data_IF_917600718958
#
_entry.id   IF_917600718958
#
_cell.length_a   1.000
_cell.length_b   1.000
_cell.length_c   1.000
_cell.angle_alpha   90.00
_cell.angle_beta   90.00
_cell.angle_gamma   90.00
#
_symmetry.space_group_name_H-M   'P 1'
#
loop_
_entity.id
_entity.type
_entity.pdbx_description
1 polymer ?
#
# COMPACT_ATOMS: atom_id res chain seq x y z
N UNK A 1 -8.27 30.73 -13.15
CA UNK A 1 -6.74 29.64 -13.25
C UNK A 1 -7.55 28.84 -11.95
N UNK A 2 -6.65 27.93 -11.99
CA UNK A 2 -6.65 26.91 -10.67
C UNK A 2 -5.43 27.74 -9.82
N UNK A 3 -5.76 27.67 -8.40
CA UNK A 3 -4.83 28.11 -7.47
C UNK A 3 -4.37 26.88 -6.90
N UNK A 4 -4.35 25.88 -7.28
CA UNK A 4 -3.69 24.20 -6.98
C UNK A 4 -2.53 24.15 -7.69
N UNK A 5 -1.13 23.57 -6.97
CA UNK A 5 -0.21 23.68 -7.74
C UNK A 5 -0.36 22.23 -8.97
N UNK A 6 0.28 22.43 -9.89
CA UNK A 6 0.05 21.45 -11.33
C UNK A 6 0.82 20.15 -10.86
N UNK A 7 0.51 19.54 -10.27
CA UNK A 7 1.57 18.51 -9.52
C UNK A 7 0.46 17.04 -10.06
N UNK A 8 0.37 17.16 -10.45
CA UNK A 8 -1.06 15.70 -10.73
C UNK A 8 -1.19 16.42 -12.36
N UNK A 9 -1.09 15.08 -13.43
CA UNK A 9 -2.26 15.23 -14.38
C UNK A 9 -3.77 15.22 -14.31
N UNK A 10 -4.42 15.60 -13.85
CA UNK A 10 -5.99 15.15 -13.56
C UNK A 10 -6.27 15.17 -14.70
N UNK A 11 -7.81 14.17 -14.66
CA UNK A 11 -8.89 14.11 -15.68
C UNK A 11 -9.97 14.83 -15.60
N UNK A 12 -10.35 15.14 -16.64
CA UNK A 12 -11.33 15.83 -16.47
C UNK A 12 -12.67 15.74 -16.17
N UNK A 13 -12.54 14.93 -14.74
CA UNK A 13 -13.90 15.19 -14.19
C UNK A 13 -13.63 15.23 -12.67
N UNK A 14 -15.32 15.35 -12.17
CA UNK A 14 -15.21 16.21 -10.57
C UNK A 14 -15.97 14.79 -10.11
N UNK A 15 -15.82 13.83 -9.15
CA UNK A 15 -16.85 13.71 -8.49
C UNK A 15 -17.34 14.17 -7.17
N UNK A 16 -18.59 14.01 -6.71
CA UNK A 16 -19.08 14.66 -6.27
C UNK A 16 -20.55 14.21 -4.76
N UNK A 17 -20.09 13.06 -5.35
CA UNK A 17 -20.82 11.82 -4.44
C UNK A 17 -20.07 9.97 -4.60
N UNK A 18 -20.33 9.33 -3.63
CA UNK A 18 -19.88 8.11 -3.59
C UNK A 18 -20.73 7.08 -2.74
N UNK A 19 -21.16 5.86 -3.35
CA UNK A 19 -21.97 4.86 -2.64
C UNK A 19 -20.85 3.16 -3.21
N UNK A 20 -20.68 2.51 -2.14
CA UNK A 20 -20.33 1.36 -1.93
C UNK A 20 -18.90 1.65 -3.03
N UNK A 21 -19.36 0.62 -4.32
CA UNK A 21 -18.06 0.76 -5.07
C UNK A 21 -17.85 2.07 -6.47
N UNK A 22 -19.14 2.71 -6.05
CA UNK A 22 -19.47 3.64 -7.21
C UNK A 22 -19.63 5.17 -6.92
N UNK A 23 -18.78 6.24 -7.74
CA UNK A 23 -18.72 7.25 -8.05
C UNK A 23 -19.52 8.02 -9.10
N UNK A 24 -20.47 9.42 -8.43
CA UNK A 24 -20.92 10.05 -9.24
C UNK A 24 -20.36 11.65 -9.45
N UNK A 25 -20.09 11.90 -11.09
CA UNK A 25 -20.05 13.31 -11.34
C UNK A 25 -20.84 14.55 -11.16
N UNK A 26 -20.72 16.02 -11.25
CA UNK A 26 -21.73 16.56 -10.69
C UNK A 26 -22.22 16.79 -12.11
N UNK A 27 -22.53 15.91 -13.24
CA UNK A 27 -23.85 15.61 -14.04
C UNK A 27 -24.50 14.47 -14.12
N UNK A 28 -24.35 13.70 -12.78
CA UNK A 28 -25.08 12.50 -12.60
C UNK A 28 -24.49 10.90 -13.26
N UNK A 29 -23.62 11.39 -13.73
CA UNK A 29 -22.95 10.34 -14.56
C UNK A 29 -22.27 9.45 -13.40
N UNK A 30 -22.14 7.48 -13.46
CA UNK A 30 -21.93 6.90 -12.68
C UNK A 30 -20.22 6.68 -13.09
N UNK A 31 -19.67 6.22 -12.27
CA UNK A 31 -18.05 5.13 -12.32
C UNK A 31 -18.22 4.34 -11.46
N UNK A 32 -17.71 2.90 -12.03
CA UNK A 32 -17.27 1.94 -11.18
C UNK A 32 -15.71 1.77 -11.07
N UNK A 33 -16.18 2.06 -9.59
CA UNK A 33 -14.31 2.75 -8.91
C UNK A 33 -13.61 1.13 -9.25
N UNK A 34 -12.99 0.55 -9.86
CA UNK A 34 -11.89 -0.33 -10.09
C UNK A 34 -10.99 0.31 -9.19
N UNK A 35 -10.49 1.56 -8.84
CA UNK A 35 -9.20 1.74 -8.27
C UNK A 35 -9.17 1.97 -6.62
N UNK A 36 -10.41 2.85 -6.10
CA UNK A 36 -10.51 2.74 -4.48
C UNK A 36 -10.05 4.23 -3.95
N UNK A 37 -9.32 4.95 -4.88
CA UNK A 37 -8.77 6.17 -4.30
C UNK A 37 -7.09 5.49 -4.17
N UNK A 38 -6.34 4.56 -4.93
CA UNK A 38 -5.35 3.36 -5.07
C UNK A 38 -5.00 2.80 -3.79
N UNK A 39 -6.03 2.01 -3.59
CA UNK A 39 -6.31 0.91 -2.39
C UNK A 39 -6.49 1.71 -1.07
N UNK A 40 -7.04 3.02 -1.22
CA UNK A 40 -7.49 3.80 0.11
C UNK A 40 -9.35 3.63 0.42
N UNK A 41 -9.72 3.92 -0.30
CA UNK A 41 -10.93 3.29 0.06
C UNK A 41 -11.81 1.63 -0.12
N UNK A 42 -10.83 0.91 1.22
CA UNK A 42 -10.89 -0.71 1.45
C UNK A 42 -12.54 -0.60 1.55
N UNK A 43 -13.58 0.28 1.98
CA UNK A 43 -14.96 -0.31 2.76
C UNK A 43 -15.73 0.72 1.68
N UNK A 44 -15.13 1.01 0.25
CA UNK A 44 -15.95 1.81 -0.38
C UNK A 44 -16.34 2.89 -0.07
N UNK A 45 -17.14 3.88 -0.90
CA UNK A 45 -17.80 5.09 -0.33
C UNK A 45 -18.95 5.03 0.61
N UNK A 46 -19.07 6.47 0.90
CA UNK A 46 -19.68 6.43 2.27
C UNK A 46 -20.49 5.00 2.83
N UNK A 47 -19.69 4.13 3.74
CA UNK A 47 -20.02 3.17 4.24
C UNK A 47 -21.24 3.46 5.56
N UNK A 48 -22.32 2.98 5.67
CA UNK A 48 -22.94 3.15 6.53
C UNK A 48 -22.51 3.24 7.92
N UNK A 49 -22.17 1.97 8.46
CA UNK A 49 -21.36 2.23 10.28
C UNK A 49 -20.32 2.93 10.44
N UNK A 50 -19.38 3.10 8.79
CA UNK A 50 -17.87 3.48 8.90
C UNK A 50 -18.38 5.36 8.96
N UNK A 51 -19.34 5.71 8.13
CA UNK A 51 -19.76 6.96 8.22
C UNK A 51 -20.47 7.28 9.93
N UNK A 52 -21.42 6.35 10.32
CA UNK A 52 -22.03 6.56 11.76
C UNK A 52 -20.89 6.28 12.35
N UNK A 53 -19.90 6.04 12.74
CA UNK A 53 -19.02 6.01 13.70
C UNK A 53 -17.52 7.02 14.03
N UNK A 54 -17.22 7.63 12.48
CA UNK A 54 -16.92 8.63 12.32
C UNK A 54 -18.15 10.20 12.77
N UNK A 55 -18.74 10.32 12.58
CA UNK A 55 -19.89 11.34 12.82
C UNK A 55 -19.80 11.52 14.25
N UNK A 56 -20.14 9.94 15.18
CA UNK A 56 -20.33 10.56 16.25
C UNK A 56 -19.01 10.61 17.08
N UNK A 57 -17.71 10.24 16.41
CA UNK A 57 -16.10 10.84 16.68
C UNK A 57 -16.20 11.66 16.82
N UNK A 58 -16.45 12.61 15.41
CA UNK A 58 -16.60 14.16 15.45
C UNK A 58 -17.61 14.92 16.41
N UNK A 59 -18.33 14.79 16.71
CA UNK A 59 -19.26 15.43 17.90
C UNK A 59 -18.30 14.89 18.89
N UNK A 60 -17.80 14.21 19.45
CA UNK A 60 -17.30 13.93 20.90
C UNK A 60 -15.57 14.36 20.66
N UNK A 61 -14.55 14.24 19.97
CA UNK A 61 -13.26 14.33 20.30
C UNK A 61 -12.72 14.48 18.72
N UNK A 62 -11.91 15.00 18.28
CA UNK A 62 -11.42 15.08 16.69
C UNK A 62 -9.92 14.73 17.45
N UNK A 63 -9.40 15.57 18.31
CA UNK A 63 -7.66 15.76 18.47
C UNK A 63 -7.61 16.50 19.81
N UNK A 64 -6.12 15.92 20.55
CA UNK A 64 -5.75 16.03 22.32
C UNK A 64 -4.50 16.36 22.24
N UNK A 65 -4.04 16.15 21.42
CA UNK A 65 -2.20 15.92 21.37
C UNK A 65 -1.94 14.84 21.71
N UNK A 66 -0.23 14.10 21.66
CA UNK A 66 0.10 12.81 22.19
C UNK A 66 1.06 13.03 23.21
N UNK A 67 0.64 14.52 23.85
CA UNK A 67 1.00 14.52 25.25
C UNK A 67 0.37 14.23 26.39
N UNK A 68 -1.06 13.93 26.15
CA UNK A 68 -2.38 12.84 26.72
C UNK A 68 -2.46 11.22 26.26
N UNK A 69 -3.01 10.79 27.14
CA UNK A 69 -3.20 9.36 26.92
C UNK A 69 -4.71 9.46 25.53
N UNK A 70 -4.41 8.57 24.79
CA UNK A 70 -5.76 8.41 23.79
C UNK A 70 -6.00 7.05 24.26
N UNK A 71 -7.37 7.22 24.35
CA UNK A 71 -8.06 5.79 24.34
C UNK A 71 -8.28 4.86 22.81
N UNK A 72 -8.70 5.71 22.35
CA UNK A 72 -8.89 4.79 20.72
C UNK A 72 -7.87 4.43 20.02
N UNK A 73 -6.70 5.29 20.35
CA UNK A 73 -5.17 5.01 19.84
C UNK A 73 -4.65 4.04 20.53
N UNK A 74 -5.27 3.64 21.94
CA UNK A 74 -4.28 2.13 22.79
C UNK A 74 -5.26 1.30 21.71
N UNK A 75 -6.77 1.43 22.00
CA UNK A 75 -7.51 -0.16 21.54
C UNK A 75 -7.27 -0.05 20.22
N UNK A 76 -6.71 0.94 18.80
CA UNK A 76 -6.47 0.02 17.24
C UNK A 76 -5.13 -0.27 17.94
N UNK A 77 -3.67 0.37 18.99
CA UNK A 77 -2.56 -0.30 18.90
C UNK A 77 -3.31 -1.65 19.22
N UNK A 78 -3.96 -2.40 20.44
CA UNK A 78 -4.34 -3.40 20.45
C UNK A 78 -4.26 -4.47 19.41
N UNK A 79 -5.72 -3.62 18.71
CA UNK A 79 -6.28 -4.81 17.47
C UNK A 79 -5.19 -4.93 16.51
N UNK A 80 -4.05 -4.04 15.91
CA UNK A 80 -3.34 -4.20 15.33
C UNK A 80 -2.33 -5.21 15.63
N UNK A 81 -1.54 -5.13 16.89
CA UNK A 81 -1.01 -5.96 17.23
C UNK A 81 -1.26 -7.40 17.41
N UNK A 82 -2.56 -7.96 17.80
CA UNK A 82 -3.22 -8.71 18.13
C UNK A 82 -3.12 -9.48 16.62
N UNK A 83 -3.73 -8.60 15.52
CA UNK A 83 -3.77 -9.27 13.82
C UNK A 83 -2.56 -9.31 13.21
N UNK A 84 -1.44 -8.74 13.80
CA UNK A 84 -0.07 -8.36 13.01
C UNK A 84 0.75 -10.25 14.18
N UNK A 85 0.19 -10.30 14.95
CA UNK A 85 1.03 -10.73 16.23
C UNK A 85 2.88 -9.90 16.52
N UNK A 86 2.77 -8.57 15.92
CA UNK A 86 3.67 -7.69 16.67
C UNK A 86 3.89 -7.40 17.83
N UNK A 87 4.81 -6.19 18.31
CA UNK A 87 4.37 -5.81 19.93
C UNK A 87 3.83 -4.27 20.28
N UNK A 88 4.33 -3.39 19.33
CA UNK A 88 4.46 -1.91 19.40
C UNK A 88 3.86 -1.10 18.08
N UNK A 89 3.01 0.13 18.67
CA UNK A 89 2.65 0.93 17.73
C UNK A 89 3.15 1.87 17.37
N UNK A 90 3.94 3.19 16.29
CA UNK A 90 4.21 4.81 16.23
C UNK A 90 2.91 4.91 15.19
N UNK A 91 1.85 5.75 15.50
CA UNK A 91 1.01 6.41 14.68
C UNK A 91 1.19 7.25 13.89
N UNK A 92 0.73 7.57 12.76
CA UNK A 92 1.21 9.26 11.76
C UNK A 92 0.30 9.16 10.75
N UNK A 93 0.51 10.12 9.80
CA UNK A 93 -0.46 10.58 9.13
C UNK A 93 -0.36 9.38 7.65
N UNK A 94 0.15 9.07 7.22
CA UNK A 94 0.80 8.40 5.87
C UNK A 94 1.94 7.39 6.11
N UNK A 95 1.53 6.74 4.68
CA UNK A 95 2.43 5.63 4.15
C UNK A 95 3.60 6.48 4.36
N UNK A 96 3.94 7.51 3.80
CA UNK A 96 5.37 8.20 3.71
C UNK A 96 5.69 8.31 5.44
N UNK A 97 5.13 9.01 6.19
CA UNK A 97 5.43 9.05 7.69
C UNK A 97 5.50 7.67 8.46
N UNK A 98 5.09 7.16 7.68
CA UNK A 98 5.04 5.63 8.38
C UNK A 98 6.70 5.01 7.59
N UNK A 99 7.05 5.60 6.77
CA UNK A 99 8.23 4.55 6.19
C UNK A 99 9.37 5.74 6.47
N UNK A 100 9.26 6.78 6.95
CA UNK A 100 9.71 7.60 7.58
C UNK A 100 10.42 7.10 9.14
N UNK A 101 9.58 6.79 9.62
CA UNK A 101 9.07 6.09 11.07
C UNK A 101 10.21 4.93 11.30
N UNK A 102 9.93 3.81 10.08
CA UNK A 102 10.67 2.74 10.01
C UNK A 102 12.21 2.91 9.51
N UNK A 103 12.30 4.11 8.37
CA UNK A 103 13.93 4.36 8.36
C UNK A 103 14.68 4.93 9.36
N UNK A 104 14.05 5.71 10.21
CA UNK A 104 14.21 6.26 10.95
C UNK A 104 14.98 5.24 12.70
N UNK A 105 13.90 4.23 12.63
CA UNK A 105 14.08 2.99 13.31
C UNK A 105 15.39 2.04 13.00
N UNK A 106 15.48 1.60 12.15
CA UNK A 106 16.47 0.90 11.31
C UNK A 106 17.90 2.00 11.75
N UNK A 107 17.86 3.06 11.57
CA UNK A 107 19.30 3.94 11.85
C UNK A 107 19.57 3.88 13.13
N UNK A 108 18.71 4.07 13.94
CA UNK A 108 18.70 3.66 15.77
C UNK A 108 19.24 2.86 15.88
N UNK A 109 18.69 1.23 15.04
CA UNK A 109 19.43 -0.10 15.69
C UNK A 109 20.50 -0.15 15.24
N UNK A 110 20.98 0.43 13.96
CA UNK A 110 21.80 0.44 13.51
C UNK A 110 23.19 1.16 14.51
N UNK A 111 23.01 2.50 15.09
CA UNK A 111 23.86 2.86 16.06
C UNK A 111 24.21 2.53 17.23
N UNK A 112 22.64 1.66 17.73
CA UNK A 112 22.66 0.60 18.95
C UNK A 112 23.91 -0.05 18.84
N UNK A 113 24.12 -0.79 17.64
CA UNK A 113 25.39 -1.69 17.19
C UNK A 113 26.43 -0.85 16.90
N UNK A 114 26.50 0.09 17.04
CA UNK A 114 28.27 0.85 16.94
C UNK A 114 28.18 1.10 15.38
N UNK A 115 27.36 1.02 14.38
CA UNK A 115 27.45 1.37 12.53
C UNK A 115 27.26 3.12 12.88
N UNK A 116 27.86 3.23 12.50
CA UNK A 116 28.46 4.85 12.28
C UNK A 116 27.51 5.31 11.25
N UNK A 117 27.15 4.88 10.23
CA UNK A 117 26.83 5.01 8.95
C UNK A 117 25.57 3.71 8.50
N UNK A 118 24.29 4.02 9.11
CA UNK A 118 24.04 2.49 8.88
C UNK A 118 22.98 2.70 7.74
N UNK A 119 23.00 1.65 6.67
CA UNK A 119 22.69 1.52 5.75
C UNK A 119 21.27 0.64 5.25
N UNK A 120 20.22 0.95 4.98
CA UNK A 120 19.00 -0.12 4.03
C UNK A 120 19.26 -0.70 3.27
N UNK A 121 18.94 -1.60 2.62
CA UNK A 121 18.74 -2.06 1.13
C UNK A 121 17.39 -2.08 0.97
N UNK A 122 17.44 -2.04 -0.17
CA UNK A 122 15.77 -1.45 -0.63
C UNK A 122 15.68 -1.74 -2.57
N UNK A 123 14.57 -2.23 -3.20
CA UNK A 123 14.10 -2.72 -4.28
C UNK A 123 14.30 -1.47 -5.45
N UNK A 124 14.46 -2.33 -6.43
CA UNK A 124 14.65 -1.06 -7.82
C UNK A 124 12.96 -1.34 -8.14
N UNK A 125 12.60 -0.29 -8.60
CA UNK A 125 11.11 -0.01 -9.00
C UNK A 125 10.21 0.24 -7.56
N UNK A 126 10.45 0.20 -6.61
CA UNK A 126 9.93 -0.07 -5.35
C UNK A 126 9.34 1.63 -4.83
N UNK A 127 8.59 1.53 -4.54
CA UNK A 127 7.76 2.92 -4.06
C UNK A 127 7.11 2.67 -2.37
N UNK A 128 8.32 3.94 -2.00
CA UNK A 128 8.16 4.26 -0.94
C UNK A 128 7.63 5.05 -0.23
N UNK A 129 7.55 6.34 -0.50
CA UNK A 129 7.07 7.90 -0.35
C UNK A 129 7.80 9.04 -1.28
N UNK A 130 7.15 10.35 -0.87
CA UNK A 130 7.56 11.30 -1.89
C UNK A 130 7.94 12.69 -0.37
N UNK A 131 8.93 12.37 0.65
CA UNK A 131 9.47 12.59 1.64
C UNK A 131 10.76 12.51 1.15
N UNK A 132 11.31 13.33 1.47
CA UNK A 132 13.02 13.58 1.19
C UNK A 132 14.14 11.70 1.18
N UNK A 133 13.66 11.16 2.31
CA UNK A 133 14.14 10.12 2.70
C UNK A 133 13.47 8.78 1.70
N UNK A 134 12.10 8.67 1.97
CA UNK A 134 11.53 7.98 1.73
C UNK A 134 11.24 7.84 -0.10
N UNK A 135 11.61 8.54 -0.53
CA UNK A 135 11.82 9.60 -1.84
C UNK A 135 13.35 8.71 -2.71
N UNK A 136 14.41 8.79 -1.83
CA UNK A 136 15.89 8.54 -2.02
C UNK A 136 15.68 6.41 -1.61
N UNK A 137 14.58 6.10 -0.67
CA UNK A 137 13.95 4.85 -0.94
C UNK A 137 13.60 4.25 -1.88
N UNK A 138 12.66 5.11 -2.56
CA UNK A 138 11.94 4.76 -4.15
C UNK A 138 12.91 4.11 -5.35
N UNK A 139 12.39 3.48 -5.78
CA UNK A 139 13.32 2.85 -7.15
C UNK A 139 13.16 3.37 -8.59
N UNK A 140 12.80 4.87 -8.23
CA UNK A 140 12.59 5.20 -9.53
C UNK A 140 12.95 6.47 -9.84
N UNK A 141 13.83 6.55 -10.48
CA UNK A 141 14.70 7.94 -10.92
C UNK A 141 13.81 9.13 -11.56
N UNK A 142 12.80 8.80 -12.04
CA UNK A 142 11.81 9.51 -12.73
C UNK A 142 11.13 10.42 -11.73
N UNK A 143 10.53 10.23 -10.39
CA UNK A 143 10.19 10.82 -9.29
C UNK A 143 11.38 11.77 -8.41
N UNK A 144 12.88 11.22 -8.36
CA UNK A 144 13.52 11.78 -7.90
C UNK A 144 14.37 12.96 -8.66
N UNK A 145 14.37 13.14 -9.99
CA UNK A 145 15.17 13.79 -10.35
C UNK A 145 14.38 15.25 -10.49
N UNK A 146 15.37 16.27 -9.72
CA UNK A 146 15.13 17.55 -9.54
C UNK A 146 15.02 17.55 -8.23
N UNK A 147 15.30 16.61 -7.07
CA UNK A 147 14.99 16.52 -5.90
C UNK A 147 16.49 16.47 -5.35
N UNK A 148 17.63 16.09 -6.02
CA UNK A 148 19.17 15.96 -5.39
C UNK A 148 19.40 17.45 -4.60
N UNK A 149 20.28 16.93 -3.49
CA UNK A 149 21.14 15.27 -2.91
C UNK A 149 20.30 14.75 -2.41
N UNK A 150 20.25 13.44 -3.05
CA UNK A 150 19.12 12.38 -2.21
C UNK A 150 19.97 12.56 -0.90
N UNK A 151 18.74 11.42 0.38
CA UNK A 151 19.34 10.91 1.19
C UNK A 151 20.14 10.14 1.37
N UNK A 152 21.54 9.77 1.63
CA UNK A 152 22.42 9.00 2.11
C UNK A 152 21.69 7.80 2.52
N UNK A 153 22.41 6.56 2.48
CA UNK A 153 22.36 5.27 3.16
C UNK A 153 21.22 4.58 2.97
N UNK A 154 21.35 4.10 1.43
CA UNK A 154 20.26 3.32 0.89
C UNK A 154 21.51 2.44 -0.14
N UNK A 155 20.94 0.91 -0.07
CA UNK A 155 21.69 0.56 -1.34
C UNK A 155 20.67 -0.39 -1.95
N UNK A 156 20.89 -0.17 -3.40
CA UNK A 156 19.90 -0.28 -4.40
C UNK A 156 19.90 -1.86 -4.72
N UNK A 157 19.13 -3.05 -5.07
CA UNK A 157 19.18 -4.45 -5.38
C UNK A 157 17.81 -4.89 -6.16
N UNK A 158 18.49 -5.73 -7.32
CA UNK A 158 17.16 -5.99 -8.44
C UNK A 158 15.89 -6.80 -7.25
N UNK A 159 15.05 -6.80 -7.63
CA UNK A 159 13.82 -7.33 -7.39
C UNK A 159 13.95 -8.65 -7.21
N UNK A 160 13.55 -9.51 -6.16
CA UNK A 160 13.70 -11.41 -6.14
C UNK A 160 15.14 -11.53 -6.56
N UNK A 161 16.00 -10.87 -6.02
CA UNK A 161 17.76 -11.49 -6.67
C UNK A 161 18.09 -11.15 -5.29
N UNK A 162 18.15 -12.95 -4.84
CA UNK A 162 19.18 -13.30 -3.47
C UNK A 162 20.40 -13.11 -3.89
N UNK A 163 21.08 -13.40 -5.00
CA UNK A 163 22.76 -13.48 -5.24
C UNK A 163 23.10 -11.47 -5.02
N UNK A 164 22.33 -10.98 -5.04
CA UNK A 164 22.73 -9.33 -4.76
C UNK A 164 22.45 -9.04 -3.27
N UNK A 165 21.46 -10.22 -2.49
CA UNK A 165 21.17 -9.93 -1.25
C UNK A 165 22.83 -10.11 -0.72
N UNK A 166 23.26 -11.23 -0.76
CA UNK A 166 24.28 -12.29 -0.44
C UNK A 166 25.53 -11.36 -0.77
N UNK A 167 26.00 -10.79 -1.89
CA UNK A 167 26.88 -10.13 -2.30
C UNK A 167 26.74 -8.64 -1.47
N UNK A 168 25.75 -7.96 -1.19
CA UNK A 168 25.85 -6.75 -0.26
C UNK A 168 26.16 -7.70 0.92
N UNK A 169 25.52 -8.11 1.92
CA UNK A 169 25.87 -8.78 2.85
C UNK A 169 27.10 -9.64 3.24
N UNK A 170 28.08 -9.86 1.96
CA UNK A 170 29.42 -10.12 1.93
C UNK A 170 30.37 -8.84 2.19
N UNK A 171 29.58 -7.53 1.84
CA UNK A 171 30.60 -6.29 0.89
C UNK A 171 30.74 -5.37 2.08
N UNK A 172 29.12 -5.32 2.62
CA UNK A 172 28.85 -3.94 3.20
C UNK A 172 28.21 -4.26 4.96
N UNK A 173 29.13 -3.92 5.24
CA UNK A 173 28.68 -3.96 6.93
C UNK A 173 28.15 -2.97 7.50
N UNK A 174 27.54 -1.72 6.67
CA UNK A 174 27.18 -0.87 7.26
C UNK A 174 25.62 -1.08 6.95
N UNK A 175 25.17 -2.34 6.51
CA UNK A 175 23.68 -2.75 6.48
C UNK A 175 23.29 -2.71 7.87
N UNK A 176 21.69 -2.23 7.96
CA UNK A 176 21.28 -2.63 8.99
C UNK A 176 19.80 -3.23 9.09
N UNK A 177 19.38 -2.97 7.69
CA UNK A 177 17.95 -3.50 7.78
C UNK A 177 17.65 -3.14 5.78
N UNK A 178 16.85 -4.15 5.67
CA UNK A 178 15.75 -4.29 4.60
C UNK A 178 14.85 -4.17 4.15
N UNK A 179 14.26 -2.89 3.21
CA UNK A 179 12.97 -2.35 3.48
C UNK A 179 12.68 -2.88 2.01
N UNK A 180 11.23 -3.90 2.15
CA UNK A 180 10.81 -3.93 0.55
C UNK A 180 8.87 -4.02 0.63
N UNK A 181 8.37 -4.11 -0.13
CA UNK A 181 7.35 -4.55 -0.70
C UNK A 181 7.13 -5.66 -1.09
N UNK A 182 6.08 -6.39 -0.54
CA UNK A 182 5.99 -8.11 -1.01
C UNK A 182 5.19 -7.65 -2.17
N UNK A 183 4.37 -6.80 -2.39
CA UNK A 183 3.73 -6.70 -3.82
C UNK A 183 4.34 -5.05 -4.50
N UNK A 184 4.78 -4.78 -5.30
CA UNK A 184 5.45 -3.35 -5.57
C UNK A 184 4.27 -2.95 -6.73
N UNK A 185 3.47 -2.66 -5.87
CA UNK A 185 2.20 -1.49 -6.85
C UNK A 185 2.70 -0.65 -7.83
N UNK A 186 3.34 0.35 -7.41
CA UNK A 186 3.38 1.31 -8.50
C UNK A 186 4.78 0.60 -9.26
N UNK A 187 5.41 -0.62 -8.94
CA UNK A 187 6.30 -1.60 -9.98
C UNK A 187 6.03 -2.46 -10.69
N UNK A 188 4.24 -2.05 -10.63
CA UNK A 188 3.88 -2.95 -12.21
C UNK A 188 3.07 -4.44 -11.61
N UNK A 189 2.44 -4.03 -10.25
CA UNK A 189 1.94 -5.69 -9.45
C UNK A 189 3.27 -6.58 -9.28
N UNK A 190 3.95 -6.12 -9.21
CA UNK A 190 4.98 -7.56 -8.93
C UNK A 190 5.33 -8.22 -7.78
N UNK A 191 4.67 -9.30 -7.54
CA UNK A 191 5.01 -9.76 -6.29
C UNK A 191 6.07 -10.89 -6.02
N UNK A 192 6.76 -10.25 -4.53
CA UNK A 192 8.46 -11.40 -3.80
C UNK A 192 7.51 -12.72 -3.68
N UNK A 193 8.27 -13.50 -4.67
CA UNK A 193 8.34 -15.30 -4.23
C UNK A 193 8.63 -15.85 -2.35
N UNK A 194 7.59 -16.51 -2.44
CA UNK A 194 7.65 -16.80 -1.24
C UNK A 194 8.99 -18.02 -0.72
N UNK A 195 9.42 -18.43 -1.47
CA UNK A 195 11.01 -18.86 -1.16
C UNK A 195 12.20 -17.52 -0.95
N UNK A 196 11.81 -16.38 -1.67
CA UNK A 196 12.63 -15.31 -1.63
C UNK A 196 12.24 -14.80 -0.40
N UNK A 197 11.29 -14.70 0.07
CA UNK A 197 11.06 -13.56 1.01
C UNK A 197 11.40 -14.46 2.82
N UNK A 198 11.35 -15.85 2.29
CA UNK A 198 11.83 -16.87 3.65
C UNK A 198 13.04 -16.87 3.36
N UNK A 199 14.16 -17.02 2.43
CA UNK A 199 15.39 -17.11 2.39
C UNK A 199 15.60 -15.25 2.73
N UNK A 200 15.02 -14.50 2.33
CA UNK A 200 15.52 -13.21 3.14
C UNK A 200 15.04 -12.67 4.41
N UNK A 201 14.41 -13.41 4.73
CA UNK A 201 14.14 -13.19 6.69
C UNK A 201 14.91 -13.77 7.24
N UNK A 202 15.72 -15.45 6.60
CA UNK A 202 16.95 -16.21 7.35
C UNK A 202 18.49 -14.99 6.99
N UNK A 203 18.15 -14.31 5.87
CA UNK A 203 20.13 -13.85 5.53
C UNK A 203 19.66 -12.24 6.56
N UNK A 204 18.33 -12.11 7.29
CA UNK A 204 18.02 -10.98 7.67
C UNK A 204 18.16 -11.15 9.32
N UNK A 205 18.13 -12.56 9.51
CA UNK A 205 18.37 -12.88 11.22
C UNK A 205 19.92 -13.38 11.34
N UNK A 206 20.69 -13.82 10.06
CA UNK A 206 22.08 -14.35 10.20
C UNK A 206 22.72 -13.25 9.98
N UNK A 207 22.78 -12.01 9.79
CA UNK A 207 23.26 -10.85 9.68
C UNK A 207 23.14 -9.62 10.80
N UNK A 208 21.84 -10.16 11.67
CA UNK A 208 21.57 -9.25 12.57
C UNK A 208 20.72 -7.81 11.62
N UNK A 209 20.41 -8.28 10.94
CA UNK A 209 19.38 -6.78 9.89
C UNK A 209 17.86 -7.05 10.15
N UNK A 210 17.34 -6.06 10.25
CA UNK A 210 16.03 -5.72 10.44
C UNK A 210 15.14 -6.11 9.08
N UNK A 211 14.38 -7.20 9.20
CA UNK A 211 13.43 -7.02 7.99
C UNK A 211 12.20 -6.08 8.12
N UNK A 212 11.68 -5.14 7.48
CA UNK A 212 10.92 -4.35 7.30
C UNK A 212 9.76 -4.16 5.95
N UNK A 213 8.44 -4.58 6.32
CA UNK A 213 7.61 -4.67 5.12
C UNK A 213 6.93 -3.57 4.60
N UNK A 214 7.00 -2.78 3.79
CA UNK A 214 5.87 -2.07 3.31
C UNK A 214 4.46 -2.43 3.38
N UNK A 215 3.79 -2.38 3.90
CA UNK A 215 2.51 -3.19 3.47
C UNK A 215 1.18 -1.77 3.68
N UNK A 216 1.67 -0.65 3.23
CA UNK A 216 0.93 0.26 2.63
C UNK A 216 0.27 0.31 1.51
N UNK A 217 0.33 0.05 0.75
CA UNK A 217 -0.78 -1.06 -0.60
C UNK A 217 -1.21 -2.04 -0.57
N UNK A 218 -0.50 -3.19 0.20
CA UNK A 218 -1.19 -4.57 0.53
C UNK A 218 -1.49 -5.17 1.68
N UNK A 219 -1.68 -4.17 2.64
CA UNK A 219 -2.35 -4.66 3.64
C UNK A 219 -3.53 -4.41 3.78
N UNK A 220 -4.15 -4.36 4.64
CA UNK A 220 -5.44 -4.53 5.21
C UNK A 220 -6.32 -5.14 4.08
N UNK A 221 -6.28 -6.34 4.26
CA UNK A 221 -7.18 -7.46 4.00
C UNK A 221 -7.03 -7.39 2.02
N UNK A 222 -6.07 -6.37 1.70
CA UNK A 222 -5.66 -6.41 0.02
C UNK A 222 -6.11 -7.43 -0.81
N UNK A 223 -4.91 -8.41 -0.04
CA UNK A 223 -4.42 -9.86 -0.60
C UNK A 223 -5.10 -10.59 -0.04
N UNK A 224 -6.62 -10.73 0.52
CA UNK A 224 -7.42 -11.78 1.06
C UNK A 224 -6.88 -12.23 2.09
N UNK A 225 -5.84 -11.86 3.00
CA UNK A 225 -5.22 -11.86 4.26
C UNK A 225 -5.27 -10.63 5.02
N UNK A 226 -5.07 -10.69 6.34
CA UNK A 226 -4.87 -9.03 6.92
C UNK A 226 -3.56 -8.35 6.22
N UNK A 227 -2.38 -9.04 6.43
CA UNK A 227 -1.37 -8.35 5.71
C UNK A 227 -0.83 -9.78 4.65
N UNK A 228 -0.39 -9.03 3.55
CA UNK A 228 0.63 -9.72 2.38
C UNK A 228 1.83 -10.79 2.79
N UNK A 229 2.61 -10.31 3.93
CA UNK A 229 3.08 -11.43 4.88
C UNK A 229 2.90 -12.51 4.96
N UNK A 230 1.37 -12.78 5.43
CA UNK A 230 1.07 -13.96 6.46
C UNK A 230 0.65 -14.85 5.22
N UNK A 231 0.83 -14.65 3.61
CA UNK A 231 0.88 -16.18 2.78
C UNK A 231 2.17 -16.66 2.80
N UNK A 232 3.70 -16.16 3.74
CA UNK A 232 4.98 -16.76 3.75
C UNK A 232 4.92 -17.17 5.03
N UNK A 233 4.30 -17.34 5.70
CA UNK A 233 4.58 -18.12 7.34
C UNK A 233 5.92 -17.10 7.79
N UNK A 234 6.14 -16.32 7.48
CA UNK A 234 7.70 -15.44 8.25
C UNK A 234 6.88 -14.24 9.20
N UNK A 235 7.72 -13.67 9.74
CA UNK A 235 7.08 -12.58 10.66
C UNK A 235 8.15 -11.48 10.15
N UNK A 236 7.76 -10.22 10.17
CA UNK A 236 8.86 -8.93 10.09
C UNK A 236 9.03 -8.31 11.24
N UNK A 237 10.10 -7.63 11.53
CA UNK A 237 10.52 -6.86 12.60
C UNK A 237 10.01 -5.69 12.63
N UNK A 238 9.51 -5.20 11.46
CA UNK A 238 8.77 -3.90 11.05
C UNK A 238 8.26 -4.00 9.64
N UNK A 239 6.78 -3.57 10.13
CA UNK A 239 5.52 -3.34 8.97
C UNK A 239 5.04 -2.13 9.13
N UNK A 240 4.94 -1.42 7.81
CA UNK A 240 4.74 -0.04 7.87
C UNK A 240 2.79 -0.33 7.39
N UNK A 241 1.82 0.64 7.70
CA UNK A 241 0.51 0.75 6.90
C UNK A 241 -0.42 2.18 6.97
N UNK A 242 -0.67 2.45 6.04
CA UNK A 242 -1.70 3.67 5.49
C UNK A 242 -2.95 3.36 4.97
N UNK A 243 -3.01 4.32 4.08
CA UNK A 243 -4.20 3.94 2.66
C UNK A 243 -5.67 3.24 3.47
N UNK A 244 -5.44 1.77 3.09
CA UNK A 244 -6.69 1.47 3.41
C UNK A 244 -6.52 0.80 5.07
N UNK A 245 -6.00 1.25 5.75
CA UNK A 245 -6.44 1.49 7.52
C UNK A 245 -7.27 2.41 7.36
N UNK A 246 -7.10 3.53 7.11
CA UNK A 246 -8.50 4.47 7.24
C UNK A 246 -9.17 4.59 6.49
N UNK A 247 -9.65 3.95 5.36
CA UNK A 247 -10.78 3.72 4.56
C UNK A 247 -11.16 5.27 3.92
N UNK A 248 -9.80 5.94 3.62
CA UNK A 248 -10.70 7.54 2.76
C UNK A 248 -9.79 8.29 4.08
N UNK A 249 -10.26 8.43 5.20
CA UNK A 249 -9.18 9.31 6.50
C UNK A 249 -7.80 8.90 6.36
N UNK A 250 -6.77 10.10 6.70
CA UNK A 250 -5.44 9.94 6.74
C UNK A 250 -5.52 9.77 8.33
N UNK A 251 -4.70 8.17 7.70
CA UNK A 251 -3.61 7.72 9.20
C UNK A 251 -2.55 6.62 8.51
N UNK A 252 -1.30 6.32 9.16
CA UNK A 252 -0.32 5.45 8.56
C UNK A 252 0.00 5.14 10.86
N UNK A 253 0.59 3.64 10.49
CA UNK A 253 1.10 3.18 11.49
C UNK A 253 2.65 2.74 11.05
N UNK A 254 3.76 2.41 11.95
CA UNK A 254 5.03 1.81 11.87
C UNK A 254 4.70 0.79 13.40
N UNK A 255 4.74 -0.55 12.99
CA UNK A 255 4.59 -1.46 13.84
C UNK A 255 5.95 -2.01 13.88
N UNK A 256 6.24 -2.66 14.92
CA UNK A 256 7.52 -3.09 15.45
C UNK A 256 7.23 -4.19 16.17
N UNK A 257 8.46 -5.44 16.14
CA UNK A 257 8.03 -6.68 16.99
C UNK A 257 9.98 -7.09 16.90
N UNK A 258 9.80 -7.51 18.14
CA UNK A 258 11.48 -8.69 18.42
C UNK A 258 12.36 -7.46 18.54
N UNK A 259 13.39 -7.41 17.68
CA UNK A 259 14.66 -6.53 18.08
C UNK A 259 14.63 -5.16 17.56
N UNK A 260 13.19 -4.79 17.02
CA UNK A 260 12.74 -3.68 16.42
C UNK A 260 11.96 -2.76 18.07
N UNK A 261 10.89 -4.01 18.34
CA UNK A 261 10.32 -3.10 19.68
C UNK A 261 11.35 -2.31 20.60
N UNK A 262 10.65 -1.14 21.22
CA UNK A 262 11.83 -0.71 22.42
C UNK A 262 12.82 0.35 21.82
N UNK A 263 13.03 0.43 20.54
CA UNK A 263 14.14 1.66 20.23
C UNK A 263 13.67 2.70 20.13
N UNK A 264 12.52 2.72 19.96
CA UNK A 264 12.38 4.61 20.44
C UNK A 264 11.70 4.77 21.45
N UNK A 265 12.73 5.65 22.21
CA UNK A 265 12.58 5.98 23.59
C UNK A 265 11.32 7.83 23.05
N UNK A 266 11.23 8.21 24.38
CA UNK A 266 10.33 9.32 24.52
C UNK A 266 10.87 10.75 23.97
N UNK A 267 10.92 11.35 23.10
CA UNK A 267 11.51 12.29 22.27
C UNK A 267 11.95 12.02 20.96
N UNK A 268 12.33 10.92 20.33
CA UNK A 268 13.35 10.44 19.58
C UNK A 268 12.41 10.54 18.17
N UNK A 269 11.00 10.49 18.22
CA UNK A 269 10.53 10.55 16.85
C UNK A 269 8.75 11.12 17.31
N UNK A 270 8.14 11.37 16.46
CA UNK A 270 6.75 11.99 17.12
C UNK A 270 5.93 12.41 15.72
N UNK A 271 4.55 12.91 15.80
CA UNK A 271 4.06 13.35 14.86
C UNK A 271 2.56 14.05 16.20
N UNK A 272 2.65 15.59 15.66
CA UNK A 272 1.35 16.13 15.92
C UNK A 272 -0.22 15.66 15.81
N UNK A 273 -0.21 14.70 14.75
CA UNK A 273 -2.03 14.72 14.37
C UNK A 273 -1.59 13.29 14.13
N UNK A 274 -0.57 12.28 14.25
CA UNK A 274 -0.97 10.78 14.30
C UNK A 274 -1.27 10.40 15.24
N UNK A 275 -2.35 9.42 15.50
CA UNK A 275 -2.98 8.63 16.36
C UNK A 275 -4.02 9.23 17.01
N UNK A 276 -4.30 10.27 16.50
CA UNK A 276 -5.77 11.20 17.21
C UNK A 276 -6.86 10.35 16.84
N UNK A 277 -8.05 10.66 18.02
CA UNK A 277 -9.17 10.26 18.07
C UNK A 277 -10.53 9.61 17.01
N UNK A 278 -9.97 10.68 16.31
CA UNK A 278 -10.69 10.23 15.00
C UNK A 278 -10.13 9.30 13.88
N UNK A 279 -9.01 9.60 13.38
CA UNK A 279 -8.33 8.86 12.52
C UNK A 279 -8.35 7.41 13.62
N UNK A 280 -8.03 7.29 14.05
CA UNK A 280 -7.66 6.00 15.68
C UNK A 280 -8.95 5.40 15.34
N UNK A 281 -10.31 6.36 15.58
CA UNK A 281 -12.02 5.81 14.99
C UNK A 281 -11.92 4.90 13.90
N UNK A 282 -11.52 5.78 12.78
CA UNK A 282 -11.49 5.49 11.32
C UNK A 282 -11.20 4.17 11.41
N UNK A 283 -9.48 4.14 11.77
CA UNK A 283 -8.83 2.83 11.49
C UNK A 283 -9.41 1.94 12.22
N UNK A 284 -9.78 1.62 13.36
CA UNK A 284 -10.60 0.21 13.97
C UNK A 284 -11.83 -0.41 13.43
N UNK A 285 -12.45 1.13 13.33
CA UNK A 285 -13.76 0.96 12.27
C UNK A 285 -13.70 0.06 11.03
N UNK A 286 -12.75 0.57 10.63
CA UNK A 286 -12.11 -0.32 9.33
C UNK A 286 -11.84 -1.46 9.54
N UNK A 287 -11.42 -2.33 10.72
CA UNK A 287 -10.66 -3.40 11.22
C UNK A 287 -11.81 -4.19 11.42
N UNK A 288 -12.45 -3.87 11.90
CA UNK A 288 -14.04 -4.07 12.65
C UNK A 288 -15.03 -4.57 11.41
N UNK A 289 -15.22 -3.86 10.52
CA UNK A 289 -16.04 -4.05 9.64
C UNK A 289 -15.43 -5.34 8.42
N UNK A 290 -14.25 -4.95 8.36
CA UNK A 290 -13.34 -6.38 7.40
C UNK A 290 -13.55 -7.22 8.32
N UNK A 291 -13.37 -7.51 9.34
CA UNK A 291 -13.47 -8.41 10.53
C UNK A 291 -15.19 -9.52 10.21
N UNK A 292 -16.23 -8.23 10.67
CA UNK A 292 -17.40 -9.05 10.64
C UNK A 292 -18.51 -9.42 9.22
N UNK A 293 -18.01 -8.50 8.02
CA UNK A 293 -18.17 -9.05 6.84
C UNK A 293 -17.75 -9.92 6.23
N UNK A 294 -16.11 -10.32 6.92
CA UNK A 294 -15.54 -11.35 6.71
C UNK A 294 -15.04 -11.27 4.80
N UNK A 295 -14.64 -10.06 4.93
CA UNK A 295 -14.18 -9.38 3.61
C UNK A 295 -13.15 -9.77 3.58
N UNK A 296 -11.82 -10.58 3.82
CA UNK A 296 -10.79 -11.05 3.77
C UNK A 296 -11.22 -12.19 2.88
N UNK A 297 -12.28 -13.15 3.17
CA UNK A 297 -12.44 -14.21 2.09
C UNK A 297 -12.90 -13.86 1.16
N UNK A 298 -14.49 -12.78 0.99
CA UNK A 298 -14.05 -12.30 -0.14
C UNK A 298 -13.60 -11.74 -1.13
N UNK A 299 -12.79 -10.73 -0.44
CA UNK A 299 -11.20 -10.35 -1.56
C UNK A 299 -10.70 -10.86 -2.06
N UNK A 300 -10.35 -12.53 -1.31
CA UNK A 300 -9.81 -14.04 -2.04
C UNK A 300 -10.42 -14.39 -3.00
N UNK A 301 -11.97 -14.48 -2.94
CA UNK A 301 -12.44 -15.20 -3.69
C UNK A 301 -13.16 -14.44 -5.04
N UNK A 302 -13.02 -13.20 -4.76
CA UNK A 302 -13.51 -11.76 -5.76
C UNK A 302 -12.39 -12.04 -6.64
N UNK A 303 -10.63 -11.95 -6.01
CA UNK A 303 -10.06 -11.74 -6.90
C UNK A 303 -9.21 -12.74 -7.82
N UNK A 304 -9.91 -13.84 -7.36
CA UNK A 304 -10.25 -15.16 -7.93
C UNK A 304 -10.47 -15.25 -9.12
N UNK A 305 -12.31 -14.72 -9.11
CA UNK A 305 -13.35 -14.59 -9.76
C UNK A 305 -12.60 -13.29 -11.19
N UNK A 306 -12.40 -11.83 -10.87
CA UNK A 306 -11.38 -11.35 -11.54
C UNK A 306 -10.54 -11.94 -12.55
N UNK A 307 -9.21 -12.38 -11.81
CA UNK A 307 -8.16 -12.81 -12.40
C UNK A 307 -8.68 -14.08 -13.81
N UNK A 308 -9.45 -14.94 -13.54
CA UNK A 308 -10.08 -15.68 -13.65
C UNK A 308 -10.82 -15.10 -14.94
N UNK A 309 -11.60 -14.21 -14.97
CA UNK A 309 -12.57 -13.95 -15.81
C UNK A 309 -11.53 -13.24 -17.24
N UNK A 310 -10.46 -12.49 -16.48
CA UNK A 310 -9.88 -11.65 -17.15
C UNK A 310 -8.45 -12.78 -18.20
N UNK A 311 -8.39 -13.86 -17.64
CA UNK A 311 -7.25 -14.89 -18.56
C UNK A 311 -8.78 -15.94 -19.32
N UNK A 312 -9.71 -15.43 -19.07
CA UNK A 312 -10.71 -16.63 -19.97
C UNK A 312 -10.93 -15.76 -21.38
N UNK A 313 -10.71 -13.93 -20.75
CA UNK A 313 -11.44 -13.17 -21.80
C UNK A 313 -10.67 -12.86 -22.77
N UNK A 314 -9.40 -12.62 -22.28
CA UNK A 314 -8.23 -12.53 -23.02
C UNK A 314 -7.12 -13.60 -22.99
N UNK A 315 -7.52 -14.71 -23.51
CA UNK A 315 -6.67 -15.94 -24.01
C UNK A 315 -6.26 -15.68 -25.09
N UNK A 316 -5.01 -15.76 -25.46
CA UNK A 316 -4.78 -15.41 -27.00
C UNK A 316 -4.80 -14.35 -27.50
N UNK A 317 -5.02 -13.37 -26.89
CA UNK A 317 -5.02 -11.45 -27.41
C UNK A 317 -3.54 -11.27 -27.51
N UNK A 318 -3.00 -11.24 -28.67
CA UNK A 318 -1.67 -10.83 -28.61
C UNK A 318 -1.38 -9.30 -28.29
N UNK A 319 -0.09 -8.98 -27.43
CA UNK A 319 -0.08 -7.95 -26.89
C UNK A 319 -0.67 -7.91 -25.32
N UNK A 320 -1.12 -8.85 -24.99
CA UNK A 320 -1.29 -8.95 -23.48
C UNK A 320 -0.31 -10.41 -22.53
N UNK A 321 0.87 -9.72 -22.24
CA UNK A 321 1.97 -10.68 -21.74
C UNK A 321 1.43 -11.32 -20.44
N UNK A 322 1.01 -10.97 -19.10
CA UNK A 322 0.37 -11.13 -18.33
C UNK A 322 -0.48 -11.21 -17.38
N UNK A 323 -1.22 -11.77 -16.66
CA UNK A 323 -1.90 -11.40 -15.23
C UNK A 323 -1.71 -11.41 -14.20
N UNK A 324 -1.47 -10.50 -13.37
CA UNK A 324 -0.60 -11.06 -12.12
C UNK A 324 -1.48 -10.78 -10.99
N UNK A 325 -1.11 -10.92 -9.73
CA UNK A 325 -1.37 -9.96 -8.76
C UNK A 325 -2.27 -10.97 -6.91
N UNK A 326 -2.63 -10.85 -6.42
CA UNK A 326 -3.36 -11.82 -5.33
C UNK A 326 -4.47 -10.61 -4.45
N UNK A 327 -5.67 -11.29 -4.43
CA UNK A 327 -7.15 -10.83 -3.71
C UNK A 327 -6.99 -9.64 -4.77
N UNK A 328 -7.31 -8.58 -4.76
CA UNK A 328 -7.67 -7.62 -5.23
C UNK A 328 -6.97 -6.00 -5.63
N UNK A 329 -5.13 -6.82 -5.39
CA UNK A 329 -4.29 -6.14 -6.09
C UNK A 329 -3.95 -6.92 -7.53
N UNK A 330 -4.71 -6.44 -9.13
CA UNK A 330 -4.38 -7.35 -9.96
C UNK A 330 -3.48 -6.31 -11.05
N UNK A 331 -2.62 -6.79 -11.53
CA UNK A 331 -1.90 -6.31 -12.97
C UNK A 331 -2.29 -6.50 -14.56
N UNK A 332 -2.86 -6.11 -15.24
CA UNK A 332 -2.56 -6.76 -16.50
C UNK A 332 -1.97 -6.25 -17.16
N UNK A 333 -0.46 -6.84 -17.54
CA UNK A 333 0.79 -6.58 -18.69
C UNK A 333 0.88 -6.40 -19.64
N UNK A 334 0.92 -5.49 -20.46
CA UNK A 334 0.47 -5.25 -21.95
C UNK A 334 2.02 -5.07 -22.58
N UNK A 335 2.41 -5.40 -24.07
CA UNK A 335 3.53 -5.20 -24.48
C UNK A 335 4.12 -4.11 -24.80
N UNK A 336 3.24 -3.02 -24.67
CA UNK A 336 2.96 -1.53 -25.26
C UNK A 336 2.59 -0.41 -24.20
N UNK A 337 2.77 0.54 -24.13
CA UNK A 337 2.92 1.74 -23.00
C UNK A 337 1.05 1.53 -23.28
N UNK A 338 0.42 1.57 -22.22
CA UNK A 338 -1.17 1.53 -21.78
C UNK A 338 -2.15 2.79 -21.03
N UNK A 339 -0.99 4.03 -20.98
CA UNK A 339 -2.01 5.24 -20.14
C UNK A 339 -2.94 5.46 -21.09
N UNK A 340 -3.13 5.68 -22.56
CA UNK A 340 -4.56 5.86 -22.88
C UNK A 340 -5.37 5.19 -22.44
N UNK A 341 -5.81 3.76 -21.58
CA UNK A 341 -6.62 3.30 -21.65
C UNK A 341 -7.74 3.77 -20.13
N UNK A 342 -6.39 4.45 -19.93
CA UNK A 342 -7.05 5.02 -18.06
C UNK A 342 -8.49 6.27 -18.72
N UNK A 343 -7.91 7.01 -20.05
CA UNK A 343 -9.38 7.69 -20.84
C UNK A 343 -10.16 6.53 -21.19
N UNK A 344 -10.08 6.03 -21.91
CA UNK A 344 -10.74 5.12 -22.31
C UNK A 344 -11.83 4.86 -21.00
N UNK A 345 -11.40 3.88 -20.41
CA UNK A 345 -12.16 3.12 -19.20
C UNK A 345 -13.04 4.45 -18.76
N UNK A 346 -12.30 5.39 -18.02
CA UNK A 346 -13.38 6.79 -17.91
C UNK A 346 -14.50 7.17 -18.89
N UNK A 347 -14.23 7.29 -20.08
CA UNK A 347 -15.31 7.75 -20.90
C UNK A 347 -16.27 6.40 -20.64
N UNK A 348 -15.89 5.08 -20.73
CA UNK A 348 -16.97 4.11 -20.16
C UNK A 348 -17.47 3.82 -19.02
N UNK A 349 -16.93 4.90 -18.15
CA UNK A 349 -17.59 4.99 -16.62
C UNK A 349 -16.56 3.77 -15.68
N UNK A 350 -15.53 3.43 -16.29
CA UNK A 350 -14.69 2.60 -15.12
C UNK A 350 -13.64 3.48 -14.58
N UNK A 351 -13.27 3.69 -13.81
CA UNK A 351 -11.90 3.60 -13.10
C UNK A 351 -11.18 2.77 -13.12
N UNK A 352 -9.76 2.94 -13.65
CA UNK A 352 -8.57 1.98 -13.36
C UNK A 352 -7.34 3.06 -13.72
N UNK A 353 -6.27 2.76 -13.64
CA UNK A 353 -4.55 3.29 -13.52
C UNK A 353 -3.50 2.41 -14.10
N UNK A 354 -2.90 3.21 -15.17
CA UNK A 354 -1.49 2.36 -15.55
C UNK A 354 -0.50 2.80 -14.87
N UNK A 355 0.27 1.54 -14.31
CA UNK A 355 1.06 1.63 -13.25
C UNK A 355 2.56 1.31 -14.22
N UNK A 356 4.02 1.21 -14.24
CA UNK A 356 5.36 0.81 -14.73
C UNK A 356 4.74 1.17 -16.65
N UNK A 357 4.43 1.98 -16.95
CA UNK A 357 4.36 2.45 -18.36
C UNK A 357 3.36 1.73 -19.02
N UNK A 358 3.09 -0.11 -18.71
CA UNK A 358 2.33 -0.62 -19.69
C UNK A 358 1.52 -1.78 -18.33
N UNK A 359 1.00 -1.50 -17.72
CA UNK A 359 0.67 -2.00 -16.50
C UNK A 359 -0.50 -1.94 -16.13
N UNK A 360 -1.94 -2.06 -16.75
CA UNK A 360 -3.62 -1.97 -16.09
C UNK A 360 -3.10 -2.44 -14.57
N UNK A 361 -3.35 -1.25 -13.60
CA UNK A 361 -3.87 -1.87 -12.36
C UNK A 361 -5.23 -1.80 -11.78
N UNK A 362 -5.73 -2.74 -11.20
CA UNK A 362 -7.07 -2.64 -10.25
C UNK A 362 -6.64 -2.90 -9.16
N UNK A 363 -7.24 -2.26 -8.37
CA UNK A 363 -7.55 -2.41 -7.03
C UNK A 363 -8.66 -1.94 -6.45
N UNK A 364 -10.44 -2.41 -6.67
CA UNK A 364 -11.30 -2.33 -6.57
C UNK A 364 -11.69 -2.20 -4.82
N UNK A 365 -12.44 -1.50 -4.15
CA UNK A 365 -12.81 -1.48 -3.00
C UNK A 365 -12.92 -3.41 -2.45
N UNK A 366 -13.23 -3.33 -1.41
CA UNK A 366 -13.07 -4.92 -0.17
C UNK A 366 -14.49 -5.31 -0.34
N UNK A 367 -15.81 -3.78 -0.82
CA UNK A 367 -16.77 -4.64 -0.48
C UNK A 367 -17.20 -4.25 -2.17
N UNK A 368 -16.73 -4.47 -2.90
CA UNK A 368 -17.46 -4.67 -4.52
C UNK A 368 -18.04 -5.87 -4.84
N UNK A 369 -19.19 -5.87 -5.32
CA UNK A 369 -19.80 -7.53 -5.66
C UNK A 369 -19.40 -8.31 -6.86
N UNK A 370 -19.92 -9.24 -6.92
CA UNK A 370 -19.50 -10.16 -8.10
C UNK A 370 -20.34 -9.88 -9.21
N UNK A 371 -21.60 -9.09 -9.49
CA UNK A 371 -22.35 -8.48 -10.41
C UNK A 371 -21.40 -7.00 -11.04
N UNK A 372 -20.62 -6.09 -9.90
CA UNK A 372 -19.72 -5.16 -9.60
C UNK A 372 -18.54 -5.60 -10.54
N UNK A 373 -17.66 -6.67 -10.09
CA UNK A 373 -16.93 -7.32 -11.02
C UNK A 373 -17.04 -7.81 -11.94
N UNK A 374 -18.45 -8.60 -12.46
CA UNK A 374 -18.79 -8.84 -13.76
C UNK A 374 -18.78 -7.35 -15.23
N UNK A 375 -19.37 -6.46 -14.29
CA UNK A 375 -19.24 -5.19 -15.01
C UNK A 375 -18.08 -4.61 -15.62
N UNK A 376 -17.19 -4.62 -14.38
CA UNK A 376 -15.50 -4.39 -14.76
C UNK A 376 -14.74 -4.85 -15.79
N UNK A 377 -15.21 -6.60 -15.79
CA UNK A 377 -14.92 -7.00 -17.04
C UNK A 377 -15.21 -6.65 -18.18
N UNK A 378 -16.93 -6.69 -18.45
CA UNK A 378 -17.41 -6.70 -19.63
C UNK A 378 -16.64 -5.28 -19.98
N UNK A 379 -16.46 -3.84 -19.48
CA UNK A 379 -15.90 -2.74 -19.82
C UNK A 379 -14.65 -3.11 -20.64
N UNK A 380 -13.78 -3.96 -19.39
CA UNK A 380 -12.50 -3.37 -19.44
C UNK A 380 -11.55 -4.79 -20.39
N UNK A 381 -12.32 -6.14 -20.58
CA UNK A 381 -11.70 -7.00 -21.53
C UNK A 381 -11.76 -6.42 -22.98
N UNK A 382 -13.44 -5.88 -23.72
CA UNK A 382 -13.42 -5.00 -24.65
C UNK A 382 -12.25 -4.05 -25.27
N UNK A 383 -11.87 -3.01 -24.04
CA UNK A 383 -11.34 -2.10 -24.05
C UNK A 383 -9.57 -2.72 -24.50
N UNK A 384 -9.18 -3.71 -23.61
CA UNK A 384 -7.92 -4.00 -23.91
C UNK A 384 -7.67 -4.69 -25.26
N UNK A 385 -8.94 -5.49 -26.03
CA UNK A 385 -8.65 -6.05 -27.20
C UNK A 385 -8.30 -4.74 -28.17
N UNK A 386 -9.48 -3.81 -28.04
CA UNK A 386 -9.16 -2.89 -28.88
C UNK A 386 -8.21 -2.16 -28.67
N UNK A 387 -7.49 -2.01 -28.14
CA UNK A 387 -6.10 -1.30 -27.66
C UNK A 387 -5.04 -2.02 -28.01
N UNK A 388 -4.50 -3.53 -28.00
CA UNK A 388 -3.25 -3.99 -28.40
C UNK A 388 -3.98 -4.43 -29.87
N UNK A 389 -4.88 -4.75 -30.67
CA UNK A 389 -5.05 -4.62 -32.43
C UNK A 389 -4.66 -3.07 -32.63
N UNK A 390 -4.71 -2.15 -32.27
CA UNK A 390 -4.60 -0.70 -32.84
C UNK A 390 -3.16 -0.22 -32.90
#
# INVERSE_FOLDING_TARGET
MSHVMNTYARLPVAFVRGEGAWLWDSEGKRYLDGLAGIAVNTLGHAHPRFTAALSAQIGKLIHCSNVYQVNEQELLADKLCSLTQMQEVFFCNSGCEANEAAIKLARMYGHQQGIEAPAIIVMEKAFHGRTLATLSATGNRKVQAGFEPLVSGFVRVPYNDMDAIRQVAQHNRNVVAVLVERIQGEGGVRTLDIAYLQQLRQVCDEQNWLLMLDEVQCGIGRTGKWFAYQHTGILPDVMTLAKGLGSGVPIGACIAAGKAAGIFQPGNHGSTFGGNPLACTAGLTTLNIIEQDKLLAHADSLGRFIREGLATALQGVNGVKEIRGQGLIIGIELDKPCGDLVKLALAKGLLTNVTADSVIRLLPPLVMTQGEAQQLLDILCPLIKEFVQS
#
